data_IF_693159658101
#
_entry.id   IF_693159658101
#
_cell.length_a   1.000
_cell.length_b   1.000
_cell.length_c   1.000
_cell.angle_alpha   90.00
_cell.angle_beta   90.00
_cell.angle_gamma   90.00
#
_symmetry.space_group_name_H-M   'P 1'
#
loop_
_entity.id
_entity.type
_entity.pdbx_description
1 polymer ?
#
# COMPACT_ATOMS: atom_id res chain seq x y z
N UNK A 1 -50.85 -11.64 -6.77
CA UNK A 1 -51.21 -11.85 -5.34
C UNK A 1 -50.01 -12.52 -4.80
N UNK A 2 -49.39 -11.97 -3.99
CA UNK A 2 -48.30 -12.29 -2.80
C UNK A 2 -46.69 -12.96 -2.88
N UNK A 3 -45.98 -12.00 -2.36
CA UNK A 3 -44.82 -12.68 -1.54
C UNK A 3 -44.85 -13.33 -0.84
N UNK A 4 -43.54 -14.35 -0.76
CA UNK A 4 -42.76 -14.49 -0.12
C UNK A 4 -41.52 -14.96 0.22
N UNK A 5 -40.49 -14.20 0.42
CA UNK A 5 -39.05 -13.98 0.79
C UNK A 5 -38.98 -15.72 1.76
N UNK A 6 -38.10 -16.88 1.19
CA UNK A 6 -37.45 -17.26 1.85
C UNK A 6 -35.85 -17.64 1.75
N UNK A 7 -34.98 -16.73 2.44
CA UNK A 7 -33.41 -16.65 2.47
C UNK A 7 -33.63 -17.99 2.95
N UNK A 8 -32.12 -18.88 2.86
CA UNK A 8 -31.18 -19.26 3.73
C UNK A 8 -29.67 -20.17 2.61
N UNK A 9 -28.90 -20.13 2.76
CA UNK A 9 -27.61 -19.84 3.47
C UNK A 9 -26.70 -19.77 2.03
N UNK A 10 -26.15 -18.59 2.30
CA UNK A 10 -24.58 -18.75 1.36
C UNK A 10 -23.66 -19.15 2.87
N UNK A 11 -23.17 -20.15 2.68
CA UNK A 11 -22.13 -20.85 3.43
C UNK A 11 -21.02 -19.88 3.34
N UNK A 12 -20.41 -18.96 4.09
CA UNK A 12 -19.36 -18.51 4.52
C UNK A 12 -18.45 -19.23 5.29
N UNK A 13 -17.96 -20.08 4.40
CA UNK A 13 -16.71 -20.57 4.41
C UNK A 13 -15.25 -20.00 3.21
N UNK A 14 -15.18 -18.79 3.68
CA UNK A 14 -14.05 -18.23 2.98
C UNK A 14 -13.56 -17.87 4.47
N UNK A 15 -12.62 -19.15 5.08
CA UNK A 15 -11.88 -19.98 5.60
C UNK A 15 -10.49 -18.70 5.24
N UNK A 16 -10.81 -17.22 6.46
CA UNK A 16 -9.57 -16.66 6.41
C UNK A 16 -8.34 -17.03 6.65
N UNK A 17 -7.68 -17.79 5.89
CA UNK A 17 -6.55 -17.98 6.51
C UNK A 17 -5.63 -16.97 6.62
N UNK A 18 -5.49 -16.26 8.24
CA UNK A 18 -4.80 -15.05 8.45
C UNK A 18 -3.45 -15.87 8.85
N UNK A 19 -2.85 -15.86 7.19
CA UNK A 19 -1.42 -15.74 7.35
C UNK A 19 -1.04 -14.89 7.87
N UNK A 20 0.42 -15.17 8.83
CA UNK A 20 0.87 -14.43 9.90
C UNK A 20 1.87 -13.39 8.60
N UNK A 21 0.61 -11.82 8.57
CA UNK A 21 1.27 -11.12 7.17
C UNK A 21 2.54 -9.80 7.95
N UNK A 22 3.29 -10.79 8.29
CA UNK A 22 4.60 -9.51 8.63
C UNK A 22 5.02 -9.12 7.77
N UNK A 23 4.38 -7.37 8.20
CA UNK A 23 4.56 -6.35 7.00
C UNK A 23 5.75 -5.97 6.36
N UNK A 24 6.12 -6.90 5.31
CA UNK A 24 7.25 -6.88 4.60
C UNK A 24 7.63 -5.59 4.36
N UNK A 25 8.68 -5.07 5.41
CA UNK A 25 9.39 -3.63 5.10
C UNK A 25 10.29 -3.98 3.99
N UNK A 26 10.26 -2.94 2.95
CA UNK A 26 11.02 -2.73 1.66
C UNK A 26 11.39 -1.35 1.38
N UNK A 27 12.62 -1.25 0.79
CA UNK A 27 13.37 -0.24 0.32
C UNK A 27 12.59 0.65 -0.28
N UNK A 28 12.64 2.20 0.16
CA UNK A 28 11.97 3.15 -1.23
C UNK A 28 13.04 4.25 -1.35
N UNK A 29 13.42 4.43 -2.57
CA UNK A 29 13.92 5.69 -2.75
C UNK A 29 13.04 6.56 -3.70
N UNK A 30 13.39 7.91 -2.75
CA UNK A 30 12.37 9.23 -2.67
C UNK A 30 12.94 9.94 -4.13
N UNK A 31 12.59 10.07 -5.03
CA UNK A 31 12.98 10.53 -6.38
C UNK A 31 12.49 12.09 -6.70
N UNK A 32 11.31 12.67 -6.62
CA UNK A 32 10.28 13.24 -6.44
C UNK A 32 9.63 13.98 -5.27
N UNK A 33 9.71 15.14 -5.22
CA UNK A 33 8.38 15.53 -4.15
C UNK A 33 7.15 16.73 -4.91
N UNK A 34 6.05 16.62 -4.81
CA UNK A 34 5.20 17.52 -5.14
C UNK A 34 5.47 18.80 -4.46
N UNK A 35 5.00 19.38 -4.83
CA UNK A 35 5.99 21.51 -3.84
C UNK A 35 4.60 22.06 -3.61
N UNK A 36 3.47 21.54 -3.55
CA UNK A 36 2.30 21.89 -2.94
C UNK A 36 1.36 20.69 -1.74
N UNK A 37 1.80 19.61 -1.93
CA UNK A 37 1.05 18.37 -1.52
C UNK A 37 2.08 17.52 -1.24
N UNK A 38 1.72 16.66 0.40
CA UNK A 38 2.79 15.95 0.79
C UNK A 38 2.93 14.84 0.12
N UNK A 39 3.21 14.58 -1.15
CA UNK A 39 3.32 13.79 -2.65
C UNK A 39 4.63 13.60 -2.80
N UNK A 40 4.86 12.22 -2.88
CA UNK A 40 6.48 11.60 -3.12
C UNK A 40 6.20 10.76 -4.11
N UNK A 41 6.94 11.07 -5.11
CA UNK A 41 7.44 9.70 -6.25
C UNK A 41 8.76 8.81 -5.82
N UNK A 42 8.32 8.00 -5.48
CA UNK A 42 9.44 6.59 -5.04
C UNK A 42 9.58 5.61 -6.26
N UNK A 43 10.40 5.28 -5.73
CA UNK A 43 11.04 3.97 -6.53
C UNK A 43 10.94 2.37 -5.12
N UNK A 44 10.33 1.55 -5.66
CA UNK A 44 10.51 0.35 -4.07
C UNK A 44 11.62 -0.49 -4.76
N UNK A 45 12.50 -0.71 -3.95
CA UNK A 45 13.38 -1.65 -4.08
C UNK A 45 13.46 -2.55 -2.93
N UNK A 46 13.08 -3.84 -3.69
CA UNK A 46 12.83 -5.30 -2.74
C UNK A 46 14.24 -6.00 -2.25
N UNK A 47 13.83 -6.23 -0.83
CA UNK A 47 15.23 -6.71 -0.12
C UNK A 47 16.57 -6.79 -0.90
N UNK A 48 16.38 -8.25 -2.08
CA UNK A 48 17.30 -8.03 -2.16
C UNK A 48 17.57 -7.72 -3.22
N UNK A 49 16.99 -6.34 -3.83
CA UNK A 49 17.49 -6.11 -5.49
C UNK A 49 18.34 -4.85 -5.25
N UNK A 50 18.77 -4.39 -5.94
CA UNK A 50 20.32 -3.42 -5.95
C UNK A 50 19.33 -1.78 -6.95
N UNK A 51 18.06 -2.26 -7.78
CA UNK A 51 17.52 -1.18 -8.14
C UNK A 51 16.16 -1.36 -7.95
N UNK A 52 15.12 -0.06 -8.29
CA UNK A 52 13.97 0.23 -8.24
C UNK A 52 13.27 -1.17 -9.00
N UNK A 53 12.41 -1.92 -9.42
CA UNK A 53 11.46 -2.28 -9.99
C UNK A 53 10.27 -1.84 -9.84
N UNK A 54 9.21 -0.80 -9.13
CA UNK A 54 8.46 -0.46 -8.90
C UNK A 54 8.65 0.93 -8.99
N UNK A 55 7.41 1.86 -9.46
CA UNK A 55 7.49 3.49 -9.20
C UNK A 55 6.11 4.04 -8.78
N UNK A 56 6.00 4.81 -7.96
CA UNK A 56 4.79 4.77 -7.29
C UNK A 56 4.51 6.24 -6.52
N UNK A 57 3.39 7.04 -6.74
CA UNK A 57 3.47 8.49 -6.33
C UNK A 57 2.71 7.66 -4.74
N UNK A 58 2.87 8.48 -3.70
CA UNK A 58 2.80 7.87 -2.70
C UNK A 58 2.81 9.38 -1.73
N UNK A 59 1.80 9.08 -0.22
CA UNK A 59 1.90 10.08 0.45
C UNK A 59 2.85 9.84 1.62
N UNK A 60 3.10 10.95 2.76
CA UNK A 60 3.91 10.19 3.93
C UNK A 60 3.74 11.07 5.07
N UNK A 61 3.35 10.96 5.87
CA UNK A 61 3.28 11.23 7.43
C UNK A 61 4.27 12.23 7.89
N UNK A 62 5.92 11.74 7.26
CA UNK A 62 7.16 12.65 7.74
C UNK A 62 7.54 13.59 6.26
N UNK A 63 8.05 14.35 6.83
CA UNK A 63 8.77 15.20 5.56
C UNK A 63 10.26 14.11 5.09
N UNK A 64 10.17 13.93 3.92
CA UNK A 64 11.27 13.59 3.15
C UNK A 64 12.39 14.37 2.23
N UNK A 65 13.74 14.22 2.09
CA UNK A 65 14.62 14.95 1.45
C UNK A 65 14.63 13.72 0.09
N UNK A 66 14.88 14.48 -0.81
CA UNK A 66 14.86 13.72 -2.33
C UNK A 66 16.37 13.15 -1.96
N UNK A 67 16.49 11.91 -2.95
CA UNK A 67 17.69 11.20 -3.15
C UNK A 67 18.07 9.87 -1.75
N UNK A 68 17.18 10.19 -0.67
CA UNK A 68 16.95 9.36 0.43
C UNK A 68 16.55 7.90 0.21
N UNK A 69 17.13 6.78 0.69
CA UNK A 69 16.27 5.52 0.98
C UNK A 69 15.67 5.28 2.53
N UNK A 70 15.03 5.03 2.31
CA UNK A 70 13.64 4.63 3.58
C UNK A 70 13.37 3.36 3.55
N UNK A 71 13.37 2.34 4.29
CA UNK A 71 12.39 1.30 4.90
C UNK A 71 11.26 2.06 5.46
N UNK A 72 10.05 1.15 4.68
CA UNK A 72 8.55 1.04 4.92
C UNK A 72 7.77 0.37 4.04
N UNK A 73 6.57 0.23 4.12
CA UNK A 73 5.60 -0.49 3.13
C UNK A 73 4.48 0.63 2.63
N UNK A 74 3.83 0.33 1.30
CA UNK A 74 3.15 1.03 1.15
C UNK A 74 1.40 0.75 1.72
N UNK A 75 0.39 1.75 2.11
CA UNK A 75 -0.66 0.98 2.64
C UNK A 75 -1.47 0.52 1.91
N UNK A 76 -2.15 -0.50 1.20
CA UNK A 76 -2.99 -1.18 0.91
C UNK A 76 -4.64 -0.48 0.93
N UNK A 77 -4.77 0.06 -0.25
CA UNK A 77 -5.71 0.84 -0.75
C UNK A 77 -7.02 -0.34 -1.76
N UNK A 78 -8.13 -0.36 -1.00
CA UNK A 78 -9.37 -0.86 -1.85
C UNK A 78 -9.94 -0.12 -3.01
N UNK A 79 -9.42 1.04 -3.10
CA UNK A 79 -9.44 2.42 -3.90
C UNK A 79 -8.50 2.48 -4.55
N UNK A 80 -8.39 1.97 -6.32
CA UNK A 80 -7.46 2.10 -6.98
C UNK A 80 -6.97 3.54 -7.19
N UNK A 81 -7.94 4.69 -7.54
CA UNK A 81 -7.74 5.76 -7.36
C UNK A 81 -7.01 6.55 -6.09
N UNK A 82 -7.10 5.85 -4.73
CA UNK A 82 -5.91 6.86 -3.51
C UNK A 82 -4.79 6.31 -3.98
N UNK A 83 -4.25 7.54 -3.68
CA UNK A 83 -2.53 7.65 -3.48
C UNK A 83 -1.91 6.91 -2.19
N UNK A 84 -1.37 6.09 -2.42
CA UNK A 84 -0.95 5.47 -1.17
C UNK A 84 -0.20 6.27 -0.18
N UNK A 85 -0.32 5.53 1.23
CA UNK A 85 0.28 5.66 2.47
C UNK A 85 1.74 5.43 2.61
N UNK A 86 3.24 5.70 2.26
CA UNK A 86 4.27 5.01 2.63
C UNK A 86 4.52 5.25 4.43
N UNK A 87 4.10 4.40 5.06
CA UNK A 87 4.57 4.12 6.01
C UNK A 87 6.24 4.04 6.60
N UNK A 88 6.72 4.76 6.88
CA UNK A 88 7.82 4.21 7.64
C UNK A 88 8.18 4.40 8.77
N UNK A 89 9.49 2.83 8.65
CA UNK A 89 9.50 2.55 10.47
C UNK A 89 9.98 3.41 11.32
#
# INVERSE_FOLDING_TARGET
MSNRLQFKNFSYEAASKQEDRRLVYERFWVIARHTVDENYYVGRIPLNAHQPDYFCWCKSCKQLNLGILVDGYLSESLETTRIPLLIIK
#
